data_IF_251418934752
#
_entry.id   IF_251418934752
#
_cell.length_a   1.000
_cell.length_b   1.000
_cell.length_c   1.000
_cell.angle_alpha   90.00
_cell.angle_beta   90.00
_cell.angle_gamma   90.00
#
_symmetry.space_group_name_H-M   'P 1'
#
loop_
_entity.id
_entity.type
_entity.pdbx_description
1 polymer ?
#
# COMPACT_ATOMS: atom_id res chain seq x y z
N UNK A 1 1.21 1.05 -20.46
CA UNK A 1 0.63 0.11 -19.95
C UNK A 1 0.32 -0.73 -20.05
N UNK A 2 0.28 -2.14 -20.12
CA UNK A 2 -0.01 -3.15 -21.27
C UNK A 2 -1.55 -4.23 -20.84
N UNK A 3 -1.58 -3.76 -19.39
CA UNK A 3 -2.10 -4.83 -18.56
C UNK A 3 -3.01 -3.99 -17.56
N UNK A 4 -4.45 -4.04 -16.88
CA UNK A 4 -5.43 -3.49 -16.19
C UNK A 4 -5.16 -4.62 -15.06
N UNK A 5 -5.05 -3.68 -13.75
CA UNK A 5 -4.66 -4.63 -12.70
C UNK A 5 -5.96 -4.25 -11.91
N UNK A 6 -6.70 -5.73 -11.98
CA UNK A 6 -7.88 -6.24 -11.21
C UNK A 6 -8.01 -7.35 -10.68
N UNK A 7 -8.84 -7.26 -9.38
CA UNK A 7 -8.97 -8.71 -8.74
C UNK A 7 -10.45 -8.88 -9.27
N UNK A 8 -10.70 -10.24 -9.60
CA UNK A 8 -12.08 -11.29 -9.88
C UNK A 8 -12.48 -11.69 -9.17
N UNK A 9 -13.51 -11.54 -8.71
CA UNK A 9 -14.72 -12.31 -7.87
C UNK A 9 -15.15 -13.85 -8.93
N UNK A 10 -14.52 -14.57 -8.46
CA UNK A 10 -14.69 -15.88 -8.80
C UNK A 10 -15.59 -16.87 -8.07
N UNK A 11 -16.15 -16.71 -6.86
CA UNK A 11 -16.96 -17.37 -5.75
C UNK A 11 -18.02 -17.80 -6.51
N UNK A 12 -18.30 -19.26 -6.57
CA UNK A 12 -19.21 -20.29 -6.62
C UNK A 12 -19.54 -20.17 -8.21
N UNK A 13 -18.43 -19.05 -9.21
CA UNK A 13 -18.28 -19.35 -10.71
C UNK A 13 -17.81 -20.52 -10.57
N UNK A 14 -18.01 -21.04 -12.09
CA UNK A 14 -16.92 -22.15 -13.00
C UNK A 14 -15.84 -21.46 -13.45
N UNK A 15 -14.73 -22.24 -13.00
CA UNK A 15 -13.37 -22.29 -13.58
C UNK A 15 -12.68 -23.63 -14.11
N UNK A 16 -12.44 -23.67 -15.12
CA UNK A 16 -11.28 -24.75 -15.97
C UNK A 16 -10.36 -24.83 -15.96
N UNK A 17 -9.72 -26.05 -15.84
CA UNK A 17 -8.46 -26.32 -15.56
C UNK A 17 -7.90 -27.44 -16.64
N UNK A 18 -7.22 -27.28 -17.67
CA UNK A 18 -6.90 -28.16 -18.69
C UNK A 18 -5.22 -28.93 -18.09
N UNK A 19 -4.75 -29.91 -17.91
CA UNK A 19 -3.69 -30.53 -17.16
C UNK A 19 -3.53 -31.23 -16.30
N UNK A 20 -2.30 -31.85 -16.00
CA UNK A 20 -2.07 -32.53 -14.17
C UNK A 20 -1.02 -31.77 -14.00
N UNK A 21 -0.40 -31.37 -14.25
CA UNK A 21 1.23 -30.91 -13.77
C UNK A 21 0.67 -30.59 -12.09
N UNK A 22 2.13 -29.75 -12.04
CA UNK A 22 2.11 -29.09 -10.76
C UNK A 22 1.70 -27.32 -10.94
N UNK A 23 2.01 -27.20 -11.99
CA UNK A 23 1.62 -25.77 -12.87
C UNK A 23 0.14 -25.79 -12.28
N UNK A 24 -0.58 -26.74 -12.82
CA UNK A 24 -2.73 -26.99 -13.36
C UNK A 24 -2.30 -27.11 -11.60
N UNK A 25 -1.64 -28.36 -10.73
CA UNK A 25 -2.56 -27.87 -9.24
C UNK A 25 -2.12 -26.55 -8.68
N UNK A 26 -1.34 -25.92 -8.73
CA UNK A 26 -1.72 -24.26 -8.30
C UNK A 26 -2.62 -23.12 -8.79
N UNK A 27 -3.08 -23.73 -9.84
CA UNK A 27 -3.99 -22.93 -10.63
C UNK A 27 -5.50 -23.53 -9.94
N UNK A 28 -5.57 -25.02 -9.68
CA UNK A 28 -6.74 -25.40 -9.22
C UNK A 28 -6.89 -24.57 -7.55
N UNK A 29 -5.63 -25.35 -7.21
CA UNK A 29 -5.76 -24.62 -5.39
C UNK A 29 -6.12 -23.06 -5.20
N UNK A 30 -5.49 -21.97 -6.07
CA UNK A 30 -6.14 -21.10 -6.06
C UNK A 30 -7.16 -20.40 -6.58
N UNK A 31 -7.92 -20.71 -7.07
CA UNK A 31 -9.11 -20.89 -7.45
C UNK A 31 -10.57 -21.35 -6.97
N UNK A 32 -9.98 -22.39 -5.85
CA UNK A 32 -10.52 -22.90 -4.57
C UNK A 32 -10.68 -21.93 -3.59
N UNK A 33 -9.00 -21.59 -3.24
CA UNK A 33 -9.26 -20.66 -1.94
C UNK A 33 -10.18 -19.43 -2.41
N UNK A 34 -10.35 -18.98 -4.01
CA UNK A 34 -11.14 -17.68 -4.05
C UNK A 34 -12.46 -18.05 -4.12
N UNK A 35 -13.25 -19.41 -3.59
CA UNK A 35 -14.33 -19.75 -3.71
C UNK A 35 -15.16 -20.50 -4.90
N UNK A 36 -13.93 -20.49 -5.95
CA UNK A 36 -14.63 -21.39 -7.42
C UNK A 36 -15.27 -22.87 -7.39
N UNK A 37 -15.54 -23.02 -8.15
CA UNK A 37 -15.75 -24.31 -8.71
C UNK A 37 -15.12 -24.78 -9.46
N UNK A 38 -14.36 -25.43 -9.30
CA UNK A 38 -13.08 -25.84 -10.51
C UNK A 38 -13.45 -27.42 -11.04
N UNK A 39 -13.51 -27.29 -12.29
CA UNK A 39 -13.42 -28.31 -12.93
C UNK A 39 -12.18 -28.83 -13.88
N UNK A 40 -11.34 -30.18 -13.45
CA UNK A 40 -10.28 -29.97 -13.82
C UNK A 40 -10.18 -31.29 -14.41
N UNK A 41 -8.76 -31.00 -15.96
CA UNK A 41 -9.50 -32.18 -17.09
C UNK A 41 -7.89 -32.68 -16.91
N UNK A 42 -7.60 -33.82 -16.67
CA UNK A 42 -6.54 -34.30 -17.24
C UNK A 42 -6.57 -36.35 -16.88
N UNK A 43 -6.23 -37.08 -17.63
CA UNK A 43 -6.04 -38.60 -16.67
C UNK A 43 -4.89 -38.42 -15.98
N UNK A 44 -3.98 -38.03 -16.27
CA UNK A 44 -2.49 -38.35 -15.33
C UNK A 44 -2.28 -36.98 -14.52
N UNK A 45 -2.81 -36.76 -13.59
CA UNK A 45 -2.39 -36.08 -12.14
C UNK A 45 -1.34 -36.08 -11.48
N UNK A 46 -0.33 -35.51 -11.58
CA UNK A 46 1.11 -35.45 -10.14
C UNK A 46 0.43 -35.45 -9.26
N UNK A 47 1.50 -35.68 -7.97
CA UNK A 47 1.14 -35.91 -6.61
C UNK A 47 1.40 -34.51 -6.19
N UNK A 48 1.01 -33.64 -6.25
CA UNK A 48 0.26 -32.07 -5.88
C UNK A 48 -1.16 -31.93 -5.60
N UNK A 49 -1.96 -32.71 -6.48
CA UNK A 49 -2.91 -33.01 -6.63
C UNK A 49 -3.90 -33.56 -5.47
N UNK A 50 -3.09 -34.75 -4.47
CA UNK A 50 -3.41 -35.86 -3.37
C UNK A 50 -4.11 -34.67 -2.26
N UNK A 51 -3.69 -33.70 -2.12
CA UNK A 51 -4.50 -32.81 -0.83
C UNK A 51 -5.89 -31.87 -1.77
N UNK A 52 -5.88 -31.75 -2.93
CA UNK A 52 -6.58 -30.77 -3.29
C UNK A 52 -8.11 -31.92 -3.88
N UNK A 53 -7.79 -33.25 -4.12
CA UNK A 53 -8.92 -34.09 -4.14
C UNK A 53 -9.70 -34.61 -3.56
N UNK A 54 -11.30 -34.41 -3.93
CA UNK A 54 -12.22 -34.18 -2.80
C UNK A 54 -12.58 -33.62 -1.77
N UNK A 55 -11.62 -32.39 -2.41
CA UNK A 55 -12.61 -31.02 -2.28
C UNK A 55 -14.12 -30.86 -2.75
N UNK A 56 -14.52 -30.38 -1.88
CA UNK A 56 -16.35 -29.93 -2.27
C UNK A 56 -16.33 -29.28 -3.68
N UNK A 57 -15.74 -28.50 -3.99
CA UNK A 57 -15.98 -27.49 -4.94
C UNK A 57 -14.95 -28.03 -6.18
N UNK A 58 -14.15 -28.78 -6.41
CA UNK A 58 -13.00 -29.71 -7.25
C UNK A 58 -14.18 -30.68 -7.73
N UNK A 59 -14.40 -31.06 -8.97
CA UNK A 59 -14.55 -31.74 -9.91
C UNK A 59 -13.18 -32.82 -10.85
N UNK A 60 -12.82 -33.83 -10.89
CA UNK A 60 -12.00 -34.29 -11.57
C UNK A 60 -12.82 -34.97 -12.69
N UNK A 61 -12.42 -34.81 -13.83
CA UNK A 61 -12.59 -35.28 -15.53
C UNK A 61 -11.41 -36.18 -15.67
N UNK A 62 -11.27 -37.45 -15.60
CA UNK A 62 -10.47 -38.19 -16.38
C UNK A 62 -10.04 -38.22 -17.58
N UNK A 63 -9.92 -37.62 -18.02
CA UNK A 63 -9.83 -37.28 -19.98
C UNK A 63 -9.64 -35.79 -20.09
N UNK A 64 -8.90 -35.55 -22.09
CA UNK A 64 -9.00 -34.85 -22.42
C UNK A 64 -10.29 -33.25 -22.30
N UNK A 65 -9.79 -32.06 -22.31
CA UNK A 65 -10.59 -31.11 -22.25
C UNK A 65 -11.91 -30.99 -23.32
N UNK A 66 -12.75 -30.44 -23.67
CA UNK A 66 -13.40 -30.31 -25.00
C UNK A 66 -14.24 -28.85 -24.84
N UNK A 67 -14.39 -28.30 -26.40
CA UNK A 67 -14.98 -26.95 -26.11
C UNK A 67 -15.93 -27.05 -25.37
N UNK A 68 -16.80 -27.94 -25.43
CA UNK A 68 -18.18 -27.41 -24.41
C UNK A 68 -17.88 -27.76 -23.31
N UNK A 69 -16.89 -28.26 -22.80
CA UNK A 69 -16.50 -27.83 -21.12
C UNK A 69 -15.89 -26.89 -20.48
N UNK A 70 -15.60 -25.81 -21.72
CA UNK A 70 -15.23 -24.52 -21.24
C UNK A 70 -16.18 -23.39 -21.18
N UNK A 71 -17.46 -23.64 -22.00
CA UNK A 71 -18.57 -22.95 -22.54
C UNK A 71 -19.33 -22.76 -20.74
N UNK A 72 -19.50 -21.39 -20.35
CA UNK A 72 -19.93 -21.01 -19.30
C UNK A 72 -19.27 -20.49 -18.19
N UNK A 73 -17.84 -21.05 -18.20
CA UNK A 73 -16.79 -20.96 -17.36
C UNK A 73 -16.60 -19.46 -17.33
N UNK A 74 -15.61 -18.80 -16.12
CA UNK A 74 -15.28 -17.57 -16.25
C UNK A 74 -14.11 -17.49 -16.20
N UNK A 75 -13.43 -18.65 -16.28
CA UNK A 75 -11.70 -18.69 -16.20
C UNK A 75 -11.09 -19.92 -17.07
N UNK A 76 -10.26 -20.32 -17.85
CA UNK A 76 -10.61 -21.29 -18.32
C UNK A 76 -8.47 -20.85 -17.99
N UNK A 77 -7.63 -22.30 -17.44
CA UNK A 77 -5.87 -22.18 -17.46
C UNK A 77 -5.81 -23.49 -18.33
N UNK A 78 -4.94 -23.04 -18.80
CA UNK A 78 -3.75 -24.33 -19.44
C UNK A 78 -2.77 -25.02 -19.42
N UNK A 79 -2.46 -25.90 -18.92
CA UNK A 79 -1.49 -26.57 -18.08
C UNK A 79 -0.66 -28.03 -18.68
N UNK A 80 -1.37 -27.87 -19.56
CA UNK A 80 -1.44 -29.61 -20.49
C UNK A 80 0.16 -30.19 -20.96
N UNK A 81 1.18 -28.61 -21.43
CA UNK A 81 2.01 -29.05 -22.10
C UNK A 81 1.87 -29.50 -23.39
N UNK A 82 0.75 -29.55 -23.86
CA UNK A 82 0.05 -30.44 -25.05
C UNK A 82 -0.21 -29.06 -25.78
N UNK A 83 0.35 -28.74 -27.44
CA UNK A 83 0.03 -27.38 -28.40
C UNK A 83 -1.44 -27.83 -28.77
N UNK A 84 -1.87 -28.97 -29.31
CA UNK A 84 -3.33 -28.89 -29.48
C UNK A 84 -3.71 -28.63 -28.75
N UNK A 85 -3.95 -29.11 -27.24
CA UNK A 85 -5.05 -29.01 -26.14
C UNK A 85 -5.00 -27.49 -25.78
N UNK A 86 -4.01 -26.87 -25.77
CA UNK A 86 -3.70 -25.08 -25.73
C UNK A 86 -4.13 -24.54 -26.43
N UNK A 87 -4.12 -24.75 -27.66
CA UNK A 87 -4.71 -24.39 -28.96
C UNK A 87 -6.65 -24.68 -28.54
N UNK A 88 -7.12 -25.65 -28.46
CA UNK A 88 -8.11 -25.95 -28.67
C UNK A 88 -8.61 -24.96 -27.36
N UNK A 89 -8.34 -24.81 -26.38
CA UNK A 89 -8.87 -24.49 -25.16
C UNK A 89 -8.99 -22.83 -25.17
N UNK A 90 -7.68 -22.43 -26.20
CA UNK A 90 -7.79 -20.32 -25.62
C UNK A 90 -8.57 -20.37 -26.91
N UNK A 91 -8.67 -21.25 -28.11
CA UNK A 91 -9.80 -20.61 -29.44
C UNK A 91 -10.96 -20.62 -28.84
N UNK A 92 -11.45 -22.05 -27.60
CA UNK A 92 -12.99 -22.39 -27.42
C UNK A 92 -13.14 -21.22 -26.30
N UNK A 93 -12.02 -20.74 -25.46
CA UNK A 93 -12.10 -19.80 -24.48
C UNK A 93 -12.96 -18.07 -25.05
N UNK A 94 -12.27 -18.07 -26.16
CA UNK A 94 -11.98 -17.12 -27.13
C UNK A 94 -13.77 -16.94 -27.60
N UNK A 95 -14.49 -18.01 -28.15
CA UNK A 95 -15.99 -18.07 -29.21
C UNK A 95 -16.61 -17.94 -27.68
N UNK A 96 -16.64 -18.73 -26.39
CA UNK A 96 -17.39 -18.52 -25.11
C UNK A 96 -17.33 -17.33 -24.06
N UNK A 97 -16.65 -15.75 -24.66
CA UNK A 97 -15.84 -14.69 -24.08
C UNK A 97 -15.43 -15.13 -22.41
N UNK A 98 -14.84 -16.08 -22.97
CA UNK A 98 -13.90 -17.09 -21.33
C UNK A 98 -12.73 -16.22 -21.15
N UNK A 99 -12.18 -15.77 -20.29
CA UNK A 99 -10.73 -15.25 -19.69
C UNK A 99 -9.95 -16.59 -19.96
N UNK A 100 -8.17 -16.74 -20.70
CA UNK A 100 -7.76 -17.88 -20.76
C UNK A 100 -6.58 -17.29 -20.13
N UNK A 101 -5.74 -18.30 -19.54
CA UNK A 101 -4.31 -18.26 -19.19
C UNK A 101 -3.45 -19.71 -19.48
N UNK A 102 -2.75 -19.53 -20.52
CA UNK A 102 -2.23 -20.53 -20.61
C UNK A 102 -0.86 -20.47 -20.09
N UNK A 103 0.04 -21.82 -19.66
CA UNK A 103 0.91 -21.55 -18.93
C UNK A 103 2.60 -21.67 -19.75
N UNK A 104 3.56 -20.44 -19.71
CA UNK A 104 4.41 -20.62 -21.15
C UNK A 104 4.51 -19.85 -21.82
N UNK A 105 2.66 -20.11 -22.57
CA UNK A 105 2.97 -19.59 -24.03
C UNK A 105 1.90 -18.34 -24.19
N UNK A 106 2.54 -17.01 -23.74
CA UNK A 106 2.10 -15.68 -23.96
C UNK A 106 1.29 -15.25 -24.93
N UNK A 107 0.94 -16.01 -25.80
CA UNK A 107 -0.08 -15.91 -27.06
C UNK A 107 -1.26 -16.08 -26.97
N UNK A 108 -1.67 -17.22 -25.69
CA UNK A 108 -2.67 -17.84 -25.31
C UNK A 108 -2.85 -17.27 -24.43
N UNK A 109 -2.70 -16.14 -23.75
CA UNK A 109 -3.33 -15.49 -22.51
C UNK A 109 -3.96 -13.99 -23.00
N UNK A 110 -5.29 -14.46 -22.03
CA UNK A 110 -5.63 -12.71 -21.97
C UNK A 110 -5.28 -11.69 -20.76
N UNK A 111 -4.70 -12.99 -19.33
CA UNK A 111 -4.60 -11.69 -18.38
C UNK A 111 -2.90 -12.61 -17.75
N UNK A 112 -2.11 -12.06 -17.09
CA UNK A 112 -1.50 -12.46 -16.29
C UNK A 112 -1.54 -13.47 -14.95
N UNK A 113 -1.11 -13.91 -14.61
CA UNK A 113 -1.30 -14.26 -12.79
C UNK A 113 -0.05 -13.89 -12.15
N UNK A 114 -0.64 -12.96 -11.14
CA UNK A 114 0.77 -12.44 -10.55
C UNK A 114 1.44 -12.91 -9.04
N UNK A 115 2.61 -12.72 -8.98
CA UNK A 115 2.80 -12.61 -7.47
C UNK A 115 1.74 -12.43 -6.94
N UNK A 116 1.42 -13.03 -5.62
CA UNK A 116 0.47 -12.43 -4.71
C UNK A 116 1.32 -12.72 -3.47
N UNK A 117 0.76 -11.89 -2.58
CA UNK A 117 0.89 -11.65 -1.12
C UNK A 117 -0.39 -11.99 -0.70
N UNK A 118 -0.91 -12.64 0.13
CA UNK A 118 -2.41 -13.05 0.65
C UNK A 118 -1.96 -12.80 1.76
N UNK A 119 -2.58 -11.72 2.87
CA UNK A 119 -2.95 -11.44 3.83
C UNK A 119 -4.58 -11.24 4.08
N UNK A 120 -5.43 -11.90 3.32
CA UNK A 120 -7.37 -12.28 3.32
C UNK A 120 -7.16 -11.59 4.62
N UNK A 121 -8.31 -10.49 4.43
CA UNK A 121 -9.05 -9.70 3.13
C UNK A 121 -8.31 -8.58 2.63
N UNK A 122 -6.76 -8.53 3.03
CA UNK A 122 -5.77 -8.11 2.38
C UNK A 122 -4.91 -9.00 1.16
N UNK A 123 -4.64 -8.03 0.12
CA UNK A 123 -3.91 -9.44 -1.00
C UNK A 123 -3.32 -7.83 -1.91
N UNK A 124 -1.56 -8.12 -2.46
CA UNK A 124 -1.41 -7.26 -2.95
C UNK A 124 -0.96 -8.80 -4.04
N UNK A 125 -1.26 -7.75 -5.48
CA UNK A 125 -0.52 -8.10 -6.74
C UNK A 125 0.53 -7.58 -7.26
N UNK A 126 1.65 -8.37 -7.50
CA UNK A 126 3.12 -7.69 -7.86
C UNK A 126 3.20 -8.52 -9.47
N UNK A 127 3.17 -8.08 -10.20
CA UNK A 127 3.55 -7.80 -11.62
C UNK A 127 4.73 -6.98 -12.72
N UNK A 128 5.61 -8.03 -13.43
CA UNK A 128 6.30 -7.07 -14.32
C UNK A 128 5.95 -7.17 -15.40
N UNK A 129 4.39 -7.41 -15.85
CA UNK A 129 4.23 -7.85 -17.05
C UNK A 129 4.89 -8.92 -18.41
N UNK A 130 5.11 -10.07 -17.47
CA UNK A 130 6.01 -10.86 -17.68
C UNK A 130 7.74 -11.54 -18.31
N UNK A 131 7.92 -9.96 -17.96
CA UNK A 131 9.26 -9.19 -18.51
C UNK A 131 10.25 -9.52 -17.99
N UNK A 132 10.27 -9.56 -16.25
CA UNK A 132 11.28 -9.92 -15.20
C UNK A 132 10.96 -10.62 -13.91
N UNK A 133 10.15 -12.23 -14.30
CA UNK A 133 9.44 -12.46 -13.31
C UNK A 133 10.53 -12.80 -12.11
N UNK A 134 11.57 -12.66 -12.01
CA UNK A 134 12.54 -12.48 -10.66
C UNK A 134 12.55 -11.39 -9.78
N UNK A 135 12.05 -10.25 -10.48
CA UNK A 135 11.94 -9.33 -9.44
C UNK A 135 10.94 -9.26 -8.92
N UNK A 136 9.39 -9.72 -9.55
CA UNK A 136 8.58 -9.92 -8.98
C UNK A 136 8.75 -10.83 -7.62
N UNK A 137 9.15 -12.29 -8.09
CA UNK A 137 9.37 -12.74 -6.84
C UNK A 137 10.16 -12.21 -5.14
N UNK A 138 11.31 -11.35 -5.90
CA UNK A 138 12.45 -10.71 -4.92
C UNK A 138 11.15 -9.54 -3.88
N UNK A 139 10.27 -8.97 -4.75
CA UNK A 139 9.42 -7.79 -4.30
C UNK A 139 8.16 -8.73 -3.29
N UNK A 140 7.86 -9.61 -3.89
CA UNK A 140 6.69 -10.03 -2.95
C UNK A 140 7.41 -11.03 -1.87
N UNK A 141 8.50 -11.07 -1.58
CA UNK A 141 9.55 -12.03 -0.37
C UNK A 141 9.75 -11.12 0.45
N UNK A 142 10.22 -9.61 0.11
CA UNK A 142 10.28 -8.51 0.90
C UNK A 142 8.65 -7.90 1.56
N UNK A 143 8.23 -7.88 0.79
CA UNK A 143 6.55 -7.42 0.85
C UNK A 143 6.23 -8.32 2.31
N UNK A 144 6.40 -9.75 2.11
CA UNK A 144 5.62 -10.74 2.93
C UNK A 144 6.37 -10.59 4.41
N UNK A 145 7.65 -9.57 4.34
CA UNK A 145 7.91 -9.83 5.34
C UNK A 145 8.20 -8.35 6.70
N UNK A 146 7.45 -7.18 5.37
CA UNK A 146 7.05 -6.53 5.83
C UNK A 146 5.19 -6.33 6.56
N UNK A 147 4.80 -7.31 5.87
CA UNK A 147 3.43 -7.40 5.99
C UNK A 147 3.16 -9.19 7.00
N UNK A 148 3.38 -8.94 8.02
CA UNK A 148 3.16 -10.29 9.17
C UNK A 148 1.34 -10.49 8.42
N UNK A 149 1.21 -11.60 8.98
CA UNK A 149 -0.28 -12.22 8.59
C UNK A 149 -1.37 -11.40 10.24
N UNK A 150 -0.72 -10.46 10.64
CA UNK A 150 -1.99 -9.72 11.58
C UNK A 150 -2.81 -9.13 10.64
N UNK A 151 -2.00 -8.20 9.60
CA UNK A 151 -2.64 -7.07 8.73
C UNK A 151 -3.88 -7.42 8.36
N UNK A 152 -4.29 -8.93 8.17
CA UNK A 152 -5.41 -9.11 7.56
C UNK A 152 -6.53 -9.57 8.63
N UNK A 153 -6.05 -9.85 10.04
CA UNK A 153 -6.75 -9.67 11.08
C UNK A 153 -7.25 -8.36 11.48
N UNK A 154 -6.12 -7.48 11.18
CA UNK A 154 -6.59 -6.24 11.45
C UNK A 154 -7.77 -5.61 10.93
N UNK A 155 -7.76 -5.68 9.40
CA UNK A 155 -9.03 -4.68 8.16
C UNK A 155 -9.88 -5.43 8.91
N UNK A 156 -9.91 -7.06 9.34
CA UNK A 156 -11.44 -7.21 9.89
C UNK A 156 -11.54 -6.38 11.00
N UNK A 157 -11.01 -6.48 11.78
CA UNK A 157 -11.21 -5.85 13.14
C UNK A 157 -11.73 -4.56 12.86
N UNK A 158 -11.01 -3.70 12.04
CA UNK A 158 -11.40 -2.61 11.59
C UNK A 158 -12.43 -2.47 11.38
N UNK A 159 -12.79 -3.52 10.22
CA UNK A 159 -14.19 -3.32 9.35
C UNK A 159 -15.39 -3.36 10.11
N UNK A 160 -14.84 -4.46 11.97
CA UNK A 160 -16.75 -3.81 12.58
C UNK A 160 -16.41 -2.51 13.12
N UNK A 161 -16.07 -2.02 13.10
CA UNK A 161 -16.19 -0.30 13.35
C UNK A 161 -16.54 0.41 12.42
N UNK A 162 -16.78 -0.06 10.63
CA UNK A 162 -16.62 1.21 9.87
C UNK A 162 -17.74 1.61 9.80
N UNK A 163 -19.32 1.25 10.14
CA UNK A 163 -20.44 1.58 10.64
C UNK A 163 -20.51 2.66 11.58
N UNK A 164 -20.07 2.56 12.25
CA UNK A 164 -19.77 3.50 14.10
C UNK A 164 -19.04 4.71 13.35
N UNK A 165 -17.62 4.36 12.68
CA UNK A 165 -16.72 5.57 12.34
C UNK A 165 -18.04 6.83 11.58
N UNK A 166 -18.64 5.81 10.19
CA UNK A 166 -19.50 6.31 9.37
C UNK A 166 -20.59 7.33 9.79
N UNK A 167 -21.16 7.06 11.25
CA UNK A 167 -22.48 7.09 11.54
C UNK A 167 -21.60 8.74 12.53
N UNK A 168 -20.74 8.35 13.49
CA UNK A 168 -20.01 9.58 14.44
C UNK A 168 -19.47 10.13 13.22
N UNK A 169 -18.32 10.45 12.37
CA UNK A 169 -17.31 11.05 11.67
C UNK A 169 -18.27 11.78 10.24
N UNK A 170 -18.59 13.13 10.32
CA UNK A 170 -19.28 13.21 8.82
C UNK A 170 -18.53 13.67 8.07
N UNK A 171 -16.64 14.22 8.20
CA UNK A 171 -16.31 14.64 6.54
C UNK A 171 -15.24 13.28 6.40
N UNK A 172 -15.01 13.31 5.15
CA UNK A 172 -14.20 11.82 4.34
C UNK A 172 -12.64 12.21 4.75
N UNK A 173 -12.00 13.19 4.72
CA UNK A 173 -10.85 13.22 5.23
C UNK A 173 -10.68 12.99 7.06
N UNK A 174 -11.35 13.53 7.58
CA UNK A 174 -11.80 13.17 9.08
C UNK A 174 -11.67 11.87 9.26
N UNK A 175 -12.67 10.96 8.64
CA UNK A 175 -12.85 9.61 8.62
C UNK A 175 -11.11 8.60 8.43
N UNK A 176 -10.61 9.41 7.21
CA UNK A 176 -9.29 8.88 6.86
C UNK A 176 -8.54 9.02 7.63
N UNK A 177 -8.39 10.18 8.37
CA UNK A 177 -7.60 10.93 9.30
C UNK A 177 -7.51 9.94 10.64
N UNK A 178 -8.91 9.50 11.08
CA UNK A 178 -9.47 8.85 12.09
C UNK A 178 -8.88 7.27 11.68
N UNK A 179 -9.02 6.61 10.58
CA UNK A 179 -8.25 5.33 10.38
C UNK A 179 -6.93 5.08 10.00
N UNK A 180 -6.17 6.27 9.40
CA UNK A 180 -4.95 6.29 9.44
C UNK A 180 -4.16 6.48 11.41
N UNK A 181 -4.90 7.31 11.92
CA UNK A 181 -4.48 7.27 13.36
C UNK A 181 -4.39 5.84 13.79
N UNK A 182 -5.62 4.97 14.02
CA UNK A 182 -5.74 3.50 14.65
C UNK A 182 -4.93 2.58 13.90
N UNK A 183 -4.88 2.89 12.84
CA UNK A 183 -3.38 1.72 12.26
C UNK A 183 -2.20 2.34 12.66
N UNK A 184 -2.10 3.15 12.71
CA UNK A 184 -0.16 3.70 12.69
C UNK A 184 -0.12 4.33 14.47
N UNK A 185 -1.04 4.38 15.15
CA UNK A 185 -0.60 5.07 16.69
C UNK A 185 -0.95 4.09 17.20
N UNK A 186 -1.24 4.22 18.66
CA UNK A 186 -1.58 2.64 19.99
C UNK A 186 -2.29 1.50 19.87
N UNK A 187 -3.66 2.11 19.21
CA UNK A 187 -4.40 0.98 18.87
C UNK A 187 -3.81 0.04 18.05
N UNK A 188 -3.29 0.53 16.62
CA UNK A 188 -2.86 -0.46 15.85
C UNK A 188 -1.38 -1.17 16.79
N UNK A 189 -0.31 -0.78 17.55
CA UNK A 189 0.51 -1.43 18.11
C UNK A 189 0.27 -2.56 19.26
N UNK A 190 -1.15 -2.21 19.74
CA UNK A 190 -1.72 -2.90 20.81
C UNK A 190 -2.45 -4.37 19.86
N UNK A 191 -2.72 -4.25 18.93
CA UNK A 191 -3.49 -5.07 18.12
C UNK A 191 -2.36 -5.89 17.15
N UNK A 192 -1.69 -5.60 16.99
CA UNK A 192 -0.27 -5.95 16.56
C UNK A 192 0.43 -6.98 17.71
N UNK A 193 0.33 -6.41 18.94
CA UNK A 193 1.13 -7.01 19.96
C UNK A 193 -0.06 -8.45 20.27
N UNK A 194 -0.94 -8.65 20.00
CA UNK A 194 -2.29 -9.52 20.34
C UNK A 194 -3.03 -8.60 21.52
N UNK A 195 -3.56 -7.85 21.80
CA UNK A 195 -3.65 -7.39 23.02
C UNK A 195 -4.99 -6.64 22.61
N UNK A 196 -5.89 -7.36 21.95
CA UNK A 196 -7.15 -7.01 21.26
C UNK A 196 -7.84 -6.40 22.35
N UNK A 197 -8.39 -5.95 23.80
CA UNK A 197 -9.00 -5.51 24.49
C UNK A 197 -8.66 -4.03 24.67
N UNK A 198 -7.10 -3.80 24.78
CA UNK A 198 -6.79 -2.68 24.60
C UNK A 198 -6.79 -1.96 23.59
N UNK A 199 -6.63 -2.68 22.36
CA UNK A 199 -6.38 -2.38 20.94
C UNK A 199 -8.30 -1.38 20.89
N UNK A 200 -9.35 -2.39 20.97
CA UNK A 200 -10.53 -2.09 21.09
C UNK A 200 -11.10 -0.50 22.28
N UNK A 201 -10.50 -0.32 23.21
CA UNK A 201 -10.43 0.75 24.30
C UNK A 201 -9.97 1.61 23.98
N UNK A 202 -8.57 1.85 23.13
CA UNK A 202 -8.20 3.19 22.33
C UNK A 202 -9.36 3.33 21.34
N UNK A 203 -9.56 2.26 20.44
CA UNK A 203 -10.12 2.38 19.30
C UNK A 203 -11.75 3.17 19.93
N UNK A 204 -12.50 2.97 20.57
CA UNK A 204 -13.34 3.75 21.28
C UNK A 204 -13.64 4.89 21.66
N UNK A 205 -12.20 5.54 22.76
CA UNK A 205 -12.01 6.53 23.26
C UNK A 205 -11.79 7.36 21.77
N UNK A 206 -10.60 7.09 21.21
CA UNK A 206 -10.73 7.73 20.08
C UNK A 206 -12.11 8.72 19.24
N UNK A 207 -12.99 7.34 18.62
CA UNK A 207 -14.22 7.85 18.04
C UNK A 207 -14.97 8.49 19.31
N UNK A 208 -14.88 8.39 20.57
CA UNK A 208 -16.05 8.94 21.43
C UNK A 208 -15.26 10.70 21.13
N UNK A 209 -13.80 10.72 21.30
CA UNK A 209 -13.71 11.81 21.14
C UNK A 209 -13.49 12.70 19.91
N UNK A 210 -13.88 11.98 18.89
CA UNK A 210 -13.55 12.29 17.48
C UNK A 210 -15.09 12.83 17.25
N UNK A 211 -16.30 12.44 17.84
CA UNK A 211 -17.54 12.83 17.69
C UNK A 211 -17.98 13.68 18.62
N UNK A 212 -17.09 14.47 19.28
CA UNK A 212 -17.19 15.46 20.29
C UNK A 212 -18.26 15.19 21.57
N UNK A 213 -18.62 14.10 22.19
CA UNK A 213 -18.75 12.83 23.14
C UNK A 213 -18.19 12.80 24.35
N UNK A 214 -16.37 13.05 23.90
CA UNK A 214 -15.65 12.86 25.23
C UNK A 214 -14.94 13.86 25.25
N UNK A 215 -13.51 13.41 25.52
CA UNK A 215 -12.36 14.71 26.32
C UNK A 215 -11.84 14.99 24.79
N UNK A 216 -11.22 16.52 24.91
CA UNK A 216 -10.96 17.33 23.67
C UNK A 216 -10.38 16.10 22.80
N UNK A 217 -10.12 16.77 21.62
CA UNK A 217 -8.89 15.53 20.55
C UNK A 217 -7.80 16.41 20.47
N UNK A 218 -6.74 14.86 20.61
CA UNK A 218 -5.38 15.52 20.49
C UNK A 218 -5.40 16.77 19.58
N UNK A 219 -4.68 17.73 20.04
CA UNK A 219 -4.15 18.82 19.54
C UNK A 219 -3.37 18.15 18.31
N UNK A 220 -3.28 19.27 17.09
CA UNK A 220 -3.01 18.64 15.98
C UNK A 220 -0.99 19.26 16.21
N UNK A 221 -0.59 18.56 15.82
CA UNK A 221 0.80 18.38 15.84
C UNK A 221 1.70 18.61 14.93
N UNK A 222 2.81 19.66 14.80
CA UNK A 222 3.63 20.27 13.83
C UNK A 222 4.81 18.97 13.93
N UNK A 223 5.51 18.62 12.76
CA UNK A 223 6.61 17.88 12.13
C UNK A 223 7.86 19.21 11.13
N UNK A 224 8.82 18.96 12.19
CA UNK A 224 9.79 19.90 11.26
C UNK A 224 10.82 18.97 10.99
N UNK A 225 10.52 18.67 9.05
CA UNK A 225 11.47 17.33 8.50
C UNK A 225 12.12 18.22 7.54
N UNK A 226 14.03 17.72 7.88
CA UNK A 226 14.99 17.67 7.20
C UNK A 226 14.62 16.86 5.56
N UNK A 227 14.63 17.73 4.67
CA UNK A 227 14.32 17.05 3.66
C UNK A 227 15.61 16.70 2.76
N UNK A 228 16.91 17.29 3.74
CA UNK A 228 18.33 16.49 2.82
C UNK A 228 18.76 17.54 1.37
N UNK A 229 19.77 17.49 1.11
CA UNK A 229 20.32 18.28 0.15
C UNK A 229 19.37 18.69 -1.28
N UNK A 230 18.44 17.56 -1.52
CA UNK A 230 17.92 17.23 -2.49
C UNK A 230 17.61 16.37 -3.35
N UNK A 231 18.19 15.04 -3.01
CA UNK A 231 18.59 13.38 -3.18
C UNK A 231 17.33 12.98 -2.18
N UNK A 232 16.49 12.58 -3.22
CA UNK A 232 15.13 11.94 -2.26
C UNK A 232 15.68 10.74 -1.53
N UNK A 233 16.88 9.68 -2.15
CA UNK A 233 17.24 8.83 -1.45
C UNK A 233 17.62 9.25 -0.40
N UNK A 234 18.48 10.45 0.20
CA UNK A 234 19.01 10.68 1.32
C UNK A 234 18.01 11.58 2.74
N UNK A 235 17.06 11.22 1.79
CA UNK A 235 15.74 11.32 3.08
C UNK A 235 15.68 9.98 4.55
N UNK A 236 15.86 10.53 5.36
CA UNK A 236 15.74 9.42 6.79
C UNK A 236 14.41 8.80 6.56
N UNK A 237 14.14 7.71 7.04
CA UNK A 237 12.97 6.71 7.20
C UNK A 237 11.84 7.54 7.77
N UNK A 238 12.93 8.27 9.39
CA UNK A 238 11.47 8.96 9.83
C UNK A 238 10.88 10.41 9.38
N UNK A 239 11.46 10.77 8.15
CA UNK A 239 11.21 11.94 7.53
C UNK A 239 10.07 11.31 6.27
N UNK A 240 10.05 10.45 5.54
CA UNK A 240 9.62 9.72 4.93
C UNK A 240 7.97 9.62 5.38
N UNK A 241 8.32 9.01 6.82
CA UNK A 241 7.10 8.05 7.49
C UNK A 241 6.02 8.94 7.60
N UNK A 242 6.94 11.01 8.53
CA UNK A 242 6.09 11.58 8.62
C UNK A 242 5.05 12.54 7.43
N UNK A 243 6.06 12.32 6.44
CA UNK A 243 5.66 12.82 4.94
C UNK A 243 4.17 12.41 4.64
N UNK A 244 4.43 11.14 5.10
CA UNK A 244 3.31 10.17 4.45
C UNK A 244 1.75 10.57 5.75
N UNK A 245 2.61 10.90 6.36
CA UNK A 245 1.18 11.24 7.51
C UNK A 245 0.53 12.60 7.92
N UNK A 246 1.43 13.44 6.97
CA UNK A 246 1.24 15.21 6.86
C UNK A 246 -0.35 15.24 6.58
N UNK A 247 -1.21 15.87 7.05
CA UNK A 247 -2.28 16.78 6.09
C UNK A 247 -1.80 17.86 5.82
N UNK A 248 -1.25 18.42 6.00
CA UNK A 248 -0.69 19.84 5.17
C UNK A 248 0.63 19.97 5.07
N UNK A 249 1.25 20.52 3.99
CA UNK A 249 3.01 20.85 4.04
C UNK A 249 3.21 21.97 3.90
N UNK A 250 3.95 22.37 4.80
CA UNK A 250 4.44 23.83 4.25
C UNK A 250 5.94 23.72 4.03
N UNK A 251 6.28 23.70 2.53
CA UNK A 251 7.68 23.82 2.24
C UNK A 251 8.30 24.96 1.35
N UNK A 252 9.37 25.36 1.06
CA UNK A 252 10.55 26.12 0.30
C UNK A 252 10.58 25.92 -0.53
N UNK A 253 11.32 26.95 -1.43
CA UNK A 253 12.43 26.63 -2.61
C UNK A 253 13.01 25.90 -2.61
N UNK A 254 14.09 25.15 -1.39
CA UNK A 254 15.31 24.16 -1.19
C UNK A 254 14.96 22.91 -1.61
N UNK A 255 13.13 22.70 -1.05
CA UNK A 255 12.40 21.47 -1.66
C UNK A 255 12.27 20.84 -2.52
N UNK A 256 12.93 19.83 -3.52
CA UNK A 256 12.90 19.63 -5.14
C UNK A 256 11.97 18.72 -5.27
N UNK A 257 11.17 18.83 -6.74
CA UNK A 257 9.89 18.37 -6.96
C UNK A 257 9.77 16.66 -6.52
N UNK A 258 11.00 15.75 -6.77
CA UNK A 258 11.32 14.89 -6.43
C UNK A 258 10.67 14.03 -4.65
N UNK A 259 11.70 15.06 -3.90
CA UNK A 259 10.54 14.79 -2.62
C UNK A 259 9.41 14.87 -2.29
N UNK A 260 8.45 16.29 -2.96
CA UNK A 260 7.78 16.54 -2.59
C UNK A 260 6.32 15.24 -3.19
N UNK A 261 7.27 14.72 -4.33
CA UNK A 261 6.23 13.43 -4.82
C UNK A 261 6.67 12.34 -4.05
N UNK A 262 7.03 12.50 -3.05
CA UNK A 262 7.22 11.69 -1.48
C UNK A 262 5.72 11.75 -0.86
N UNK A 263 5.30 13.05 -0.62
CA UNK A 263 4.09 13.20 0.06
C UNK A 263 3.43 12.83 0.20
N UNK A 264 2.59 12.12 0.96
CA UNK A 264 1.25 12.22 1.12
C UNK A 264 0.50 12.98 -0.50
N UNK A 265 -0.46 12.15 -1.19
CA UNK A 265 -1.01 13.14 -2.58
C UNK A 265 -2.37 13.86 -2.54
N UNK A 266 -2.72 13.72 -1.16
CA UNK A 266 -4.02 14.46 -0.58
C UNK A 266 -3.86 15.03 0.20
N UNK A 267 -2.36 15.47 0.42
CA UNK A 267 -1.74 16.45 1.89
C UNK A 267 -2.30 17.72 0.83
N UNK A 268 -2.27 19.46 1.58
CA UNK A 268 -2.95 20.27 1.20
C UNK A 268 -1.07 20.65 1.35
N UNK A 269 -0.68 21.17 -0.31
CA UNK A 269 0.55 21.60 -0.36
C UNK A 269 0.88 23.34 -0.19
N UNK A 270 1.49 23.76 0.89
CA UNK A 270 1.07 24.90 0.98
C UNK A 270 3.12 25.89 0.86
N UNK A 271 3.27 26.59 -0.36
CA UNK A 271 4.56 27.00 -0.68
C UNK A 271 4.81 28.31 -0.05
N UNK A 272 5.84 28.03 1.00
CA UNK A 272 6.13 29.23 2.20
C UNK A 272 7.28 30.11 1.64
N UNK A 273 7.96 29.58 0.59
CA UNK A 273 9.26 30.24 0.06
C UNK A 273 9.28 31.49 -0.72
N UNK A 274 10.36 31.97 -0.80
CA UNK A 274 10.44 34.02 -1.70
C UNK A 274 10.44 33.48 -2.98
N UNK A 275 9.44 33.86 -3.82
CA UNK A 275 9.30 33.68 -5.06
C UNK A 275 9.86 35.45 -5.81
N UNK A 276 10.62 35.44 -7.22
CA UNK A 276 11.16 36.86 -7.44
C UNK A 276 10.08 37.55 -7.48
N UNK A 277 8.55 37.28 -7.71
CA UNK A 277 7.40 38.08 -8.05
C UNK A 277 5.95 37.99 -7.35
N UNK A 278 6.18 37.31 -5.98
CA UNK A 278 5.04 37.75 -5.05
C UNK A 278 5.41 38.37 -3.77
N UNK A 279 4.91 38.72 -2.83
CA UNK A 279 4.99 38.91 -1.25
C UNK A 279 5.91 37.92 -0.56
N UNK A 280 6.73 38.06 -0.20
CA UNK A 280 7.64 36.95 0.70
C UNK A 280 6.66 36.88 2.18
N UNK A 281 6.14 35.77 2.23
CA UNK A 281 5.77 35.24 3.95
C UNK A 281 6.93 35.73 4.93
N UNK A 282 6.67 36.53 5.70
CA UNK A 282 7.98 36.59 6.88
C UNK A 282 7.73 35.21 7.66
N UNK A 283 9.06 34.98 8.16
CA UNK A 283 9.11 33.88 9.10
C UNK A 283 8.27 34.01 10.44
N UNK A 284 7.56 34.75 10.80
CA UNK A 284 6.94 35.18 11.82
C UNK A 284 5.35 34.69 10.99
N UNK A 285 4.96 34.73 9.98
CA UNK A 285 3.64 34.58 8.95
C UNK A 285 3.74 33.04 9.43
N UNK A 286 4.82 32.45 9.05
CA UNK A 286 5.16 30.41 8.40
C UNK A 286 4.90 30.25 10.00
N UNK A 287 5.22 30.62 10.82
CA UNK A 287 5.04 30.13 12.19
C UNK A 287 3.97 30.49 12.85
N UNK A 288 2.92 31.40 12.60
CA UNK A 288 2.18 31.81 12.87
C UNK A 288 0.55 30.90 12.03
N UNK A 289 0.86 30.58 10.70
CA UNK A 289 0.61 29.91 9.77
C UNK A 289 0.73 28.06 10.33
N UNK A 290 1.85 27.75 11.04
CA UNK A 290 1.90 26.59 11.42
C UNK A 290 1.14 26.11 12.87
N UNK A 291 1.21 27.55 13.72
CA UNK A 291 0.48 27.08 14.73
C UNK A 291 -1.40 27.32 14.52
N UNK A 292 -1.70 28.33 13.32
CA UNK A 292 -2.92 27.96 13.46
C UNK A 292 -3.58 26.59 12.81
N UNK A 293 -3.02 25.99 11.92
CA UNK A 293 -3.45 24.57 11.22
C UNK A 293 -2.97 23.75 12.31
N UNK A 294 -2.33 23.74 13.51
CA UNK A 294 -2.19 22.93 14.31
C UNK A 294 -3.41 23.22 15.59
N UNK A 295 -3.71 24.25 15.60
CA UNK A 295 -4.85 24.46 16.63
C UNK A 295 -6.24 24.04 15.67
N UNK A 296 -6.12 24.19 14.44
CA UNK A 296 -7.52 23.55 13.83
C UNK A 296 -7.28 21.88 13.87
N UNK A 297 -6.07 21.55 14.85
CA UNK A 297 -6.28 20.07 14.69
C UNK A 297 -5.26 19.42 13.91
N UNK A 298 -4.65 19.59 12.50
CA UNK A 298 -4.13 19.22 11.77
C UNK A 298 -2.20 18.94 11.97
N UNK A 299 -2.09 17.74 11.57
CA UNK A 299 -0.91 17.45 11.25
C UNK A 299 0.23 17.92 10.24
N UNK A 300 0.44 19.26 11.00
CA UNK A 300 1.55 20.17 9.65
C UNK A 300 2.87 19.53 9.52
N UNK A 301 3.49 19.27 8.19
CA UNK A 301 4.81 19.51 7.81
C UNK A 301 5.52 20.57 7.82
N UNK A 302 6.32 20.89 8.30
CA UNK A 302 6.98 21.90 7.99
C UNK A 302 8.71 21.07 7.15
N UNK A 303 8.42 21.61 5.89
CA UNK A 303 9.58 20.70 5.14
C UNK A 303 10.74 21.43 4.85
N UNK A 304 12.08 21.22 5.30
CA UNK A 304 12.93 22.36 4.93
C UNK A 304 14.46 21.80 4.40
N UNK A 305 14.63 22.47 3.46
CA UNK A 305 16.38 21.62 3.07
C UNK A 305 17.08 21.72 3.54
N UNK A 306 18.01 20.60 3.94
CA UNK A 306 18.49 20.46 4.75
C UNK A 306 18.54 19.98 5.53
N UNK A 307 19.09 20.40 6.47
CA UNK A 307 19.08 19.81 8.13
C UNK A 307 17.93 20.93 9.03
N UNK A 308 17.16 20.92 9.80
CA UNK A 308 16.42 22.26 10.10
C UNK A 308 16.88 23.01 11.08
N UNK A 309 18.33 22.77 11.76
CA UNK A 309 18.71 23.56 12.89
C UNK A 309 20.15 23.85 12.14
N UNK A 310 20.38 23.58 10.97
CA UNK A 310 22.12 24.13 10.13
C UNK A 310 21.22 24.78 9.38
N UNK A 311 21.42 26.28 9.68
CA UNK A 311 21.03 27.50 8.90
C UNK A 311 19.85 27.47 8.67
N UNK A 312 18.94 26.60 8.87
CA UNK A 312 17.12 26.53 8.78
C UNK A 312 16.33 27.22 9.56
N UNK A 313 16.76 28.23 10.45
CA UNK A 313 16.01 29.04 11.47
C UNK A 313 15.01 28.03 12.24
N UNK A 314 15.28 26.79 12.00
CA UNK A 314 14.25 25.89 12.91
C UNK A 314 14.15 26.29 14.66
N UNK A 315 15.48 26.76 15.08
CA UNK A 315 14.81 27.06 16.35
C UNK A 315 13.91 27.99 17.02
N UNK A 316 13.69 29.07 15.93
CA UNK A 316 12.44 30.21 16.19
C UNK A 316 11.36 29.60 15.52
N UNK A 317 11.24 28.73 14.85
CA UNK A 317 10.00 27.85 14.37
C UNK A 317 9.51 27.20 15.38
N UNK A 318 10.13 26.45 16.64
CA UNK A 318 9.82 25.93 17.55
C UNK A 318 9.77 26.58 18.59
N UNK A 319 10.53 27.85 18.98
CA UNK A 319 9.81 28.32 20.36
C UNK A 319 8.68 29.14 20.14
N UNK A 320 8.01 29.52 18.95
CA UNK A 320 6.52 30.01 18.96
C UNK A 320 5.81 28.98 19.19
N UNK A 321 6.00 28.06 19.05
CA UNK A 321 4.88 26.32 19.01
C UNK A 321 5.30 26.05 20.64
N UNK A 322 6.22 26.05 21.27
CA UNK A 322 6.31 25.95 22.58
C UNK A 322 5.54 26.64 23.37
N UNK A 323 5.66 28.34 23.03
CA UNK A 323 4.82 29.45 23.36
C UNK A 323 3.38 28.99 23.24
N UNK A 324 3.18 28.33 22.51
CA UNK A 324 1.91 28.10 21.69
C UNK A 324 1.16 26.73 22.68
N UNK A 325 1.82 26.13 22.87
CA UNK A 325 1.65 24.70 23.94
C UNK A 325 1.35 23.92 22.60
N UNK A 326 1.84 24.01 21.72
CA UNK A 326 1.92 22.90 20.16
C UNK A 326 2.45 21.71 20.62
N UNK A 327 2.18 20.25 20.07
CA UNK A 327 3.07 19.34 20.14
C UNK A 327 3.59 19.37 19.16
N UNK A 328 4.96 19.27 19.01
CA UNK A 328 6.13 19.04 17.96
C UNK A 328 6.88 18.19 17.95
N UNK A 329 7.73 17.54 16.68
CA UNK A 329 8.75 16.93 16.77
C UNK A 329 9.83 17.75 15.68
N UNK A 330 10.80 16.79 16.03
CA UNK A 330 12.09 17.55 14.92
C UNK A 330 12.51 16.26 14.74
N UNK A 331 12.51 16.00 12.89
CA UNK A 331 14.05 14.97 12.00
C UNK A 331 14.96 15.69 11.64
N UNK A 332 15.55 15.66 11.95
CA UNK A 332 17.15 15.70 11.63
C UNK A 332 17.14 15.22 9.64
N UNK A 333 18.14 15.95 8.90
CA UNK A 333 18.47 15.88 8.16
C UNK A 333 19.85 15.49 7.45
N UNK A 334 20.10 15.11 6.69
CA UNK A 334 21.50 15.15 5.98
C UNK A 334 21.89 17.08 5.31
N UNK A 335 22.84 17.84 6.11
CA UNK A 335 23.23 18.79 5.74
C UNK A 335 23.53 19.21 4.37
N UNK A 336 23.41 20.13 3.78
CA UNK A 336 24.44 20.31 2.21
C UNK A 336 25.95 20.02 1.96
N UNK A 337 26.12 20.55 3.73
CA UNK A 337 27.87 20.44 3.54
C UNK A 337 28.07 19.24 3.57
N UNK A 338 27.80 18.11 4.64
CA UNK A 338 27.85 16.45 3.94
C UNK A 338 27.58 15.65 2.77
N UNK A 339 26.37 15.92 2.30
CA UNK A 339 25.62 15.50 0.59
C UNK A 339 26.90 16.74 -0.57
N UNK A 340 27.21 17.22 0.21
CA UNK A 340 27.97 17.69 -1.30
C UNK A 340 29.27 17.22 -1.57
N UNK A 341 30.26 17.22 0.24
CA UNK A 341 31.57 16.57 0.69
C UNK A 341 31.40 15.36 0.01
N UNK A 342 30.44 14.35 -0.16
CA UNK A 342 30.44 12.93 -0.34
C UNK A 342 30.10 12.85 -1.62
N UNK A 343 28.93 13.66 -2.53
CA UNK A 343 29.17 13.40 -4.22
C UNK A 343 30.26 14.10 -4.96
N UNK A 344 30.63 14.65 -3.88
CA UNK A 344 31.46 16.16 -5.09
C UNK A 344 33.08 15.26 -4.75
N UNK A 345 32.87 14.32 -3.80
CA UNK A 345 34.15 13.21 -3.63
C UNK A 345 35.45 13.85 -2.76
N UNK A 346 35.09 15.04 -1.97
CA UNK A 346 35.69 15.91 -1.55
C UNK A 346 35.48 16.07 0.13
N UNK A 347 36.70 15.39 0.94
CA UNK A 347 35.95 14.55 2.38
C UNK A 347 36.04 16.00 2.92
N UNK A 348 35.21 16.34 4.02
CA UNK A 348 35.14 17.28 5.41
C UNK A 348 36.40 17.69 6.13
N UNK A 349 37.48 16.12 6.25
CA UNK A 349 37.99 16.14 6.94
C UNK A 349 38.98 15.12 6.72
N UNK A 350 40.58 15.27 6.35
CA UNK A 350 41.23 14.10 5.58
C UNK A 350 42.66 13.98 6.99
N UNK A 351 42.25 13.09 7.35
CA UNK A 351 43.30 12.64 8.82
C UNK A 351 44.52 11.82 8.27
#
# INVERSE_FOLDING_TARGET
MDYLPIFLDITDKLVVVDGGSTVAARRVERALLAGAKVHLFDENLSDEFSTLLGHKNLTHHARAITAEDIAGAVVAYGASEDEARDTLLYTAAKQAGVLANVADVGEYCDFITPSVVDRSPLVIAISSGGTAPVIARILRARIESLLPPAYGRMAEFLGKFRDRVLAGIKGTTERRRFWETMIDGPAGDHFLAGDLERAESHLLSSLECATGKGAPCEQGEVFLVGAGPGDPDLLTFRALRLMQRADVVLYDRLVGDGILELVRRDAERIYVGKRPDNHAMFQEDISALMVKLAKDGKRVLRLKGGDPFIFGRGGEEIEMLAEHNIPFQVVPGITAAAGCSTYAGIPLTHR
#
